data_IF_097423918981
#
_entry.id   IF_097423918981
#
_cell.length_a   1.000
_cell.length_b   1.000
_cell.length_c   1.000
_cell.angle_alpha   90.00
_cell.angle_beta   90.00
_cell.angle_gamma   90.00
#
_symmetry.space_group_name_H-M   'P 1'
#
loop_
_entity.id
_entity.type
_entity.pdbx_description
1 polymer ?
#
# COMPACT_ATOMS: atom_id res chain seq x y z
N UNK A 1 11.75 30.06 2.16
CA UNK A 1 11.92 31.79 2.67
C UNK A 1 12.25 32.29 4.11
N UNK A 2 10.76 31.84 4.82
CA UNK A 2 10.78 31.91 6.17
C UNK A 2 11.83 31.21 7.52
N UNK A 3 12.59 30.55 6.59
CA UNK A 3 13.83 30.02 7.62
C UNK A 3 14.78 31.32 7.84
N UNK A 4 15.33 31.98 6.64
CA UNK A 4 16.07 33.15 6.70
C UNK A 4 15.25 34.16 7.36
N UNK A 5 14.24 34.32 7.06
CA UNK A 5 13.77 35.66 8.39
C UNK A 5 13.41 35.32 9.37
N UNK A 6 13.27 34.17 10.18
CA UNK A 6 13.70 34.03 11.50
C UNK A 6 15.39 34.48 12.00
N UNK A 7 15.90 34.64 11.15
CA UNK A 7 17.26 34.64 11.52
C UNK A 7 18.14 33.43 12.24
N UNK A 8 17.53 32.29 11.29
CA UNK A 8 18.36 31.22 11.71
C UNK A 8 19.83 31.61 9.79
N UNK A 9 20.59 30.83 10.25
CA UNK A 9 22.06 30.99 9.43
C UNK A 9 21.91 29.94 8.32
N UNK A 10 22.15 30.12 6.84
CA UNK A 10 22.64 29.55 5.65
C UNK A 10 24.10 29.49 5.54
N UNK A 11 24.80 28.11 5.37
CA UNK A 11 23.83 26.61 5.55
C UNK A 11 23.82 26.73 7.12
N UNK A 12 22.79 25.76 7.37
CA UNK A 12 22.32 25.17 8.78
C UNK A 12 23.95 24.79 9.32
N UNK A 13 24.25 24.51 10.35
CA UNK A 13 25.16 24.11 11.26
C UNK A 13 24.33 22.40 11.01
N UNK A 14 25.55 21.62 11.35
CA UNK A 14 25.69 19.87 11.11
C UNK A 14 24.02 19.41 11.68
N UNK A 15 23.94 19.84 13.05
CA UNK A 15 23.26 19.09 14.25
C UNK A 15 21.34 19.72 13.33
N UNK A 16 21.88 21.45 12.98
CA UNK A 16 20.48 21.65 12.29
C UNK A 16 20.26 20.89 10.83
N UNK A 17 21.07 20.59 10.43
CA UNK A 17 20.73 19.84 9.12
C UNK A 17 20.22 18.45 9.08
N UNK A 18 21.13 17.71 10.26
CA UNK A 18 20.44 16.47 10.81
C UNK A 18 19.13 16.28 10.79
N UNK A 19 18.87 17.40 11.91
CA UNK A 19 16.96 17.69 12.16
C UNK A 19 16.05 17.95 11.32
N UNK A 20 16.59 18.78 10.48
CA UNK A 20 15.81 19.10 9.02
C UNK A 20 15.70 18.11 8.28
N UNK A 21 16.64 16.74 8.14
CA UNK A 21 16.76 15.91 7.61
C UNK A 21 15.98 14.34 8.61
N UNK A 22 16.12 14.51 9.72
CA UNK A 22 14.81 13.77 10.01
C UNK A 22 13.36 14.12 10.17
N UNK A 23 13.09 15.24 10.47
CA UNK A 23 11.49 16.24 9.80
C UNK A 23 11.28 15.61 8.21
N UNK A 24 11.96 15.73 7.63
CA UNK A 24 11.09 15.62 5.90
C UNK A 24 12.25 13.98 5.46
N UNK A 25 12.80 13.34 5.72
CA UNK A 25 13.33 12.20 5.26
C UNK A 25 12.67 11.17 5.49
N UNK A 26 11.73 11.21 6.11
CA UNK A 26 10.57 9.90 6.53
C UNK A 26 11.29 9.42 7.40
N UNK A 27 10.37 8.44 8.08
CA UNK A 27 11.15 6.96 9.13
C UNK A 27 11.91 6.27 8.13
N UNK A 28 12.22 4.88 8.87
CA UNK A 28 12.73 3.73 8.37
C UNK A 28 12.32 3.50 6.80
N UNK A 29 11.29 3.47 6.44
CA UNK A 29 10.78 3.37 5.21
C UNK A 29 10.91 4.58 4.22
N UNK A 30 11.56 5.81 4.75
CA UNK A 30 12.15 6.84 3.54
C UNK A 30 10.45 7.47 3.13
N UNK A 31 9.66 7.20 3.53
CA UNK A 31 8.06 7.97 3.15
C UNK A 31 7.54 8.64 4.47
N UNK A 32 6.51 9.50 3.84
CA UNK A 32 6.30 10.34 4.72
C UNK A 32 4.44 10.27 4.10
N UNK A 33 3.67 11.12 5.22
CA UNK A 33 2.26 10.78 5.25
C UNK A 33 1.87 11.64 3.67
N UNK A 34 2.36 12.39 3.65
CA UNK A 34 2.39 13.33 2.31
C UNK A 34 2.56 12.23 1.03
N UNK A 35 3.82 11.29 1.06
CA UNK A 35 4.00 10.17 0.21
C UNK A 35 2.88 9.60 -0.33
N UNK A 36 2.07 9.11 1.21
CA UNK A 36 1.32 7.79 1.23
C UNK A 36 -0.31 8.23 0.53
N UNK A 37 -0.59 9.62 0.60
CA UNK A 37 -1.83 10.40 -0.05
C UNK A 37 -1.59 10.97 -1.03
N UNK A 38 -0.20 11.62 -1.72
CA UNK A 38 -0.13 11.11 -2.75
C UNK A 38 -0.18 10.46 -4.27
N UNK A 39 0.36 8.93 -3.41
CA UNK A 39 0.21 7.61 -4.32
C UNK A 39 -1.05 7.28 -4.09
N UNK A 40 -1.86 7.19 -3.26
CA UNK A 40 -3.64 7.49 -2.95
C UNK A 40 -4.36 7.75 -4.30
N UNK A 41 -3.71 9.47 -4.40
CA UNK A 41 -4.66 9.70 -5.09
C UNK A 41 -3.88 9.60 -6.66
N UNK A 42 -2.78 9.01 -6.55
CA UNK A 42 -1.82 8.85 -7.88
C UNK A 42 -3.21 6.82 -8.75
N UNK A 43 -3.33 6.13 -7.71
CA UNK A 43 -3.68 5.26 -7.48
C UNK A 43 -5.56 5.37 -8.32
N UNK A 44 -6.36 5.99 -7.16
CA UNK A 44 -7.28 6.46 -7.57
C UNK A 44 -7.63 7.15 -9.07
N UNK A 45 -6.59 7.33 -9.38
CA UNK A 45 -7.15 8.58 -10.66
C UNK A 45 -6.83 7.59 -12.14
N UNK A 46 -5.84 6.07 -12.14
CA UNK A 46 -4.93 5.62 -12.55
C UNK A 46 -5.54 4.56 -12.70
N UNK A 47 -6.25 3.75 -11.81
CA UNK A 47 -6.68 2.54 -11.32
C UNK A 47 -7.35 1.97 -12.66
N UNK A 48 -7.98 2.78 -13.39
CA UNK A 48 -9.07 1.71 -14.88
C UNK A 48 -7.91 1.61 -14.76
N UNK A 49 -6.75 2.04 -15.81
CA UNK A 49 -5.93 1.41 -17.02
C UNK A 49 -5.39 0.03 -16.44
N UNK A 50 -5.96 -0.40 -15.42
CA UNK A 50 -5.00 -1.77 -14.82
C UNK A 50 -5.88 -2.60 -14.45
N UNK A 51 -6.15 -3.92 -14.86
CA UNK A 51 -7.02 -5.09 -14.03
C UNK A 51 -7.15 -5.32 -13.21
N UNK A 52 -6.00 -5.24 -12.00
CA UNK A 52 -6.28 -5.23 -10.46
C UNK A 52 -5.02 -4.58 -10.02
N UNK A 53 -5.14 -4.19 -8.65
CA UNK A 53 -4.09 -3.79 -8.05
C UNK A 53 -2.83 -3.70 -7.84
N UNK A 54 -2.18 -5.17 -8.23
CA UNK A 54 -1.39 -5.87 -8.53
C UNK A 54 -0.45 -5.58 -9.52
N UNK A 55 -1.13 -5.25 -10.36
CA UNK A 55 -0.60 -4.81 -11.88
C UNK A 55 -0.02 -2.82 -11.94
N UNK A 56 -0.70 -2.21 -10.97
CA UNK A 56 -0.25 -0.81 -10.83
C UNK A 56 1.47 -0.83 -10.07
N UNK A 57 1.94 -0.04 -11.15
CA UNK A 57 3.70 0.44 -10.88
C UNK A 57 3.67 1.18 -9.31
N UNK A 58 3.78 0.57 -8.49
CA UNK A 58 3.60 1.18 -6.68
C UNK A 58 5.08 1.60 -6.67
N UNK A 59 5.01 2.61 -6.23
CA UNK A 59 6.39 3.64 -6.18
C UNK A 59 7.53 2.75 -4.99
N UNK A 60 6.52 2.04 -3.94
CA UNK A 60 7.12 1.16 -3.05
C UNK A 60 6.10 0.38 -2.13
N UNK A 61 6.56 -1.00 -2.31
CA UNK A 61 5.68 -2.17 -2.01
C UNK A 61 4.94 -2.07 -1.01
N UNK A 62 5.23 -1.05 0.28
CA UNK A 62 4.21 -1.01 1.65
C UNK A 62 3.43 0.31 0.98
N UNK A 63 3.48 0.74 0.40
CA UNK A 63 2.75 1.83 -0.42
C UNK A 63 1.34 1.07 -1.21
N UNK A 64 1.26 -0.26 -1.69
CA UNK A 64 0.46 -0.78 -2.01
C UNK A 64 -0.59 -1.57 -0.83
N UNK A 65 0.33 -1.94 0.08
CA UNK A 65 -0.41 -2.83 1.42
C UNK A 65 -1.18 -1.44 2.18
N UNK A 66 -0.40 -0.05 2.17
CA UNK A 66 -1.05 1.20 3.48
C UNK A 66 -2.42 1.40 1.88
N UNK A 67 -2.44 1.69 1.13
CA UNK A 67 -3.29 2.33 -0.10
C UNK A 67 -4.69 1.49 0.10
N UNK A 68 -4.52 -0.11 -0.21
CA UNK A 68 -5.85 -0.48 -0.28
C UNK A 68 -6.37 -0.90 1.36
N UNK A 69 -5.40 -0.66 2.35
CA UNK A 69 -6.07 -0.80 3.18
C UNK A 69 -6.84 0.55 3.91
N UNK A 70 -6.33 1.65 3.43
CA UNK A 70 -6.72 2.95 3.14
C UNK A 70 -8.29 3.20 2.43
N UNK A 71 -8.29 2.33 1.32
CA UNK A 71 -9.37 2.46 0.28
C UNK A 71 -10.11 1.56 1.19
N UNK A 72 -9.96 0.64 1.73
CA UNK A 72 -11.23 -0.57 2.51
C UNK A 72 -11.56 0.18 3.55
N UNK A 73 -10.50 0.74 4.35
CA UNK A 73 -11.28 1.47 5.60
C UNK A 73 -11.79 3.31 5.17
N UNK A 74 -11.74 3.71 3.88
CA UNK A 74 -12.27 4.59 3.12
C UNK A 74 -13.94 4.08 3.58
N UNK A 75 -14.41 3.23 3.15
CA UNK A 75 -15.57 2.70 2.64
C UNK A 75 -16.03 1.94 4.09
N UNK A 76 -15.35 1.66 4.74
CA UNK A 76 -16.12 0.78 5.76
C UNK A 76 -16.50 1.89 6.72
N UNK A 77 -15.77 2.82 6.93
CA UNK A 77 -16.22 3.99 8.25
C UNK A 77 -16.31 5.50 7.59
N UNK A 78 -16.40 5.75 5.92
CA UNK A 78 -17.21 6.98 5.59
C UNK A 78 -16.33 8.08 6.15
N UNK A 79 -14.73 7.80 5.94
CA UNK A 79 -13.89 8.91 6.33
C UNK A 79 -14.09 10.34 5.68
N UNK A 80 -13.73 11.13 5.98
CA UNK A 80 -13.40 12.31 5.63
C UNK A 80 -12.07 12.84 5.02
N UNK A 81 -11.82 13.69 4.62
CA UNK A 81 -10.40 13.80 4.30
C UNK A 81 -9.30 13.88 4.84
N UNK A 82 -9.48 14.79 6.27
CA UNK A 82 -8.99 14.80 7.61
C UNK A 82 -8.66 13.63 8.33
N UNK A 83 -10.35 12.56 8.35
CA UNK A 83 -10.07 11.27 8.66
C UNK A 83 -9.18 10.45 7.58
N UNK A 84 -9.39 10.16 6.60
CA UNK A 84 -8.00 9.51 5.79
C UNK A 84 -6.55 9.83 6.14
N UNK A 85 -5.89 11.06 5.93
CA UNK A 85 -5.23 11.88 6.60
C UNK A 85 -4.59 11.27 8.21
N UNK A 86 -5.34 11.11 8.68
CA UNK A 86 -4.92 10.71 10.21
C UNK A 86 -4.83 9.38 10.31
N UNK A 87 -6.02 8.63 9.21
CA UNK A 87 -5.45 7.08 8.83
C UNK A 87 -4.44 6.61 8.40
N UNK A 88 -3.98 7.56 7.53
CA UNK A 88 -2.58 7.41 6.72
C UNK A 88 -1.91 7.67 7.40
N UNK A 89 -1.47 8.21 8.67
CA UNK A 89 -0.33 8.27 9.28
C UNK A 89 -0.07 7.41 10.62
N UNK A 90 -1.23 6.84 11.09
CA UNK A 90 -1.69 5.64 11.49
C UNK A 90 -0.86 4.21 10.92
N UNK A 91 -1.58 3.74 9.76
CA UNK A 91 -0.77 2.59 8.82
C UNK A 91 0.73 2.94 8.77
N UNK A 92 0.62 4.17 8.30
CA UNK A 92 2.41 4.39 8.57
C UNK A 92 3.49 3.95 9.61
N UNK A 93 2.55 4.47 10.60
CA UNK A 93 3.60 4.57 11.75
C UNK A 93 3.62 3.05 11.93
N UNK A 94 2.56 2.17 11.58
CA UNK A 94 2.45 0.72 11.88
C UNK A 94 3.38 0.05 11.26
N UNK A 95 3.57 0.70 10.16
CA UNK A 95 4.83 -0.05 8.91
C UNK A 95 6.01 0.26 9.61
N UNK A 96 6.19 1.39 9.56
CA UNK A 96 7.01 1.98 10.16
C UNK A 96 7.72 0.90 11.40
N UNK A 97 7.08 0.75 12.58
CA UNK A 97 7.47 -0.46 13.62
C UNK A 97 7.77 -1.54 13.22
N UNK A 98 7.39 -2.18 12.23
CA UNK A 98 6.93 -3.52 11.73
C UNK A 98 8.50 -3.60 10.99
N UNK A 99 9.20 -2.43 10.32
CA UNK A 99 10.36 -2.43 9.56
C UNK A 99 11.54 -2.34 10.33
N UNK A 100 11.56 -1.27 11.55
CA UNK A 100 12.07 -1.14 12.52
C UNK A 100 12.69 -2.16 13.45
N UNK A 101 11.33 -3.52 13.25
CA UNK A 101 11.53 -5.21 13.83
C UNK A 101 11.91 -5.54 13.27
N UNK A 102 12.54 -5.37 11.88
CA UNK A 102 13.42 -5.86 10.83
C UNK A 102 12.53 -7.07 10.18
N UNK A 103 10.94 -6.73 9.94
CA UNK A 103 10.21 -7.84 9.07
C UNK A 103 10.17 -7.04 7.78
N UNK A 104 10.24 -7.98 7.04
CA UNK A 104 10.22 -7.36 5.34
C UNK A 104 9.01 -6.65 5.09
N UNK A 105 9.19 -6.40 4.08
CA UNK A 105 7.67 -5.86 3.38
C UNK A 105 7.22 -6.77 2.46
N UNK A 106 5.86 -7.62 2.90
CA UNK A 106 5.59 -8.95 2.09
C UNK A 106 5.17 -8.13 0.20
N UNK A 107 5.84 -9.26 -0.46
CA UNK A 107 6.13 -9.00 -1.80
C UNK A 107 4.61 -8.95 -2.23
N UNK A 108 3.97 -7.64 -3.61
CA UNK A 108 3.14 -7.81 -4.03
C UNK A 108 3.06 -9.22 -4.97
N UNK A 109 1.78 -10.54 -4.93
CA UNK A 109 1.38 -11.75 -5.38
C UNK A 109 0.09 -11.23 -6.22
N UNK A 110 0.53 -11.36 -7.84
CA UNK A 110 -0.51 -11.72 -8.84
C UNK A 110 -1.26 -12.97 -8.26
N UNK A 111 -2.81 -12.69 -8.11
CA UNK A 111 -3.38 -13.63 -8.04
C UNK A 111 -3.38 -14.86 -9.51
N UNK A 112 -2.63 -16.07 -9.53
CA UNK A 112 -2.65 -16.79 -10.57
C UNK A 112 -4.00 -17.16 -11.30
N UNK A 113 -3.75 -17.55 -12.20
CA UNK A 113 -5.64 -18.07 -12.74
C UNK A 113 -5.71 -19.07 -12.21
N UNK A 114 -7.17 -19.37 -12.02
CA UNK A 114 -7.71 -20.86 -11.26
C UNK A 114 -7.04 -21.77 -12.32
N UNK A 115 -6.36 -22.73 -12.03
CA UNK A 115 -6.62 -23.80 -13.07
C UNK A 115 -7.99 -24.10 -13.45
N UNK A 116 -7.63 -24.60 -14.97
CA UNK A 116 -8.78 -24.77 -15.63
C UNK A 116 -9.47 -26.06 -15.35
N UNK A 117 -11.05 -25.96 -14.93
CA UNK A 117 -11.70 -27.17 -14.28
C UNK A 117 -11.35 -27.93 -15.37
N UNK A 118 -10.92 -29.19 -15.48
CA UNK A 118 -10.85 -30.37 -16.08
C UNK A 118 -12.83 -30.50 -17.03
N UNK A 119 -12.53 -30.22 -18.45
CA UNK A 119 -13.90 -30.26 -18.99
C UNK A 119 -14.48 -31.34 -18.93
N UNK A 120 -15.54 -31.48 -18.47
CA UNK A 120 -16.54 -33.07 -17.94
C UNK A 120 -17.12 -32.92 -16.78
N UNK A 121 -18.16 -34.15 -16.84
CA UNK A 121 -18.73 -33.97 -15.28
C UNK A 121 -18.00 -34.05 -14.48
N UNK A 122 -18.24 -33.38 -13.45
CA UNK A 122 -17.58 -33.66 -12.11
C UNK A 122 -18.21 -35.44 -11.93
N UNK A 123 -17.10 -35.90 -10.74
CA UNK A 123 -17.19 -37.47 -10.43
C UNK A 123 -18.45 -37.19 -9.90
N UNK A 124 -19.16 -36.10 -9.20
CA UNK A 124 -20.39 -36.50 -8.15
C UNK A 124 -21.38 -36.60 -9.65
N UNK A 125 -21.37 -35.37 -10.13
CA UNK A 125 -22.46 -35.27 -11.83
C UNK A 125 -22.41 -36.56 -12.40
N UNK A 126 -21.81 -37.72 -12.70
CA UNK A 126 -21.28 -38.55 -13.85
C UNK A 126 -21.93 -40.01 -12.43
N UNK A 127 -21.35 -39.85 -11.31
CA UNK A 127 -22.34 -40.63 -10.05
C UNK A 127 -23.78 -40.80 -10.57
N UNK A 128 -24.40 -39.23 -10.31
CA UNK A 128 -25.72 -39.28 -10.47
C UNK A 128 -26.30 -39.38 -11.81
N UNK A 129 -25.29 -39.72 -12.64
CA UNK A 129 -25.87 -39.45 -14.18
C UNK A 129 -25.48 -41.15 -14.49
N UNK A 130 -25.25 -42.18 -13.79
CA UNK A 130 -25.41 -43.21 -14.17
C UNK A 130 -24.19 -43.85 -14.63
N UNK A 131 -22.71 -43.11 -14.85
CA UNK A 131 -21.85 -43.57 -15.12
C UNK A 131 -20.99 -43.69 -14.14
N UNK A 132 -20.41 -45.04 -14.62
CA UNK A 132 -19.16 -45.46 -13.71
C UNK A 132 -17.96 -44.71 -13.87
N UNK A 133 -17.52 -44.44 -12.29
CA UNK A 133 -16.28 -43.89 -12.22
C UNK A 133 -14.89 -43.96 -13.15
N UNK A 134 -14.91 -43.79 -14.49
CA UNK A 134 -13.32 -43.42 -15.18
C UNK A 134 -12.08 -43.27 -14.67
N UNK A 135 -11.53 -43.47 -13.72
CA UNK A 135 -10.06 -43.70 -13.60
C UNK A 135 -9.22 -42.70 -14.47
#
# INVERSE_FOLDING_TARGET
MKRCELGNNWPPDFAEFVSLVAEHGGGYLGLTVVDVLAELKRYRNEFYKYSCAEEFDWRHPVLYQICLDLKRLGVEKRLTDSGEKAQAAIELAKWEKRAASGVPVPPIRRQLKAPERPSGLTPAMQLAAGNRYVK
#
